data_IF_981696148868
#
_entry.id   IF_981696148868
#
_cell.length_a   1.000
_cell.length_b   1.000
_cell.length_c   1.000
_cell.angle_alpha   90.00
_cell.angle_beta   90.00
_cell.angle_gamma   90.00
#
_symmetry.space_group_name_H-M   'P 1'
#
loop_
_entity.id
_entity.type
_entity.pdbx_description
1 polymer ?
#
# COMPACT_ATOMS: atom_id res chain seq x y z
N UNK A 1 1.91 -3.04 -18.45
CA UNK A 1 1.47 -2.62 -16.66
C UNK A 1 2.34 -3.72 -15.99
N UNK A 2 2.86 -3.39 -14.71
CA UNK A 2 3.08 -3.93 -13.85
C UNK A 2 2.18 -4.63 -12.72
N UNK A 3 2.27 -5.56 -12.19
CA UNK A 3 0.86 -5.84 -11.35
C UNK A 3 1.51 -6.02 -10.14
N UNK A 4 1.30 -5.19 -9.22
CA UNK A 4 1.58 -5.35 -7.94
C UNK A 4 0.11 -5.20 -6.89
N UNK A 5 0.88 -5.54 -5.20
CA UNK A 5 0.03 -5.63 -4.39
C UNK A 5 0.23 -4.51 -3.21
N UNK A 6 -0.95 -4.23 -2.89
CA UNK A 6 -0.40 -3.33 -1.34
C UNK A 6 -1.70 -3.66 -0.06
N UNK A 7 -1.53 -4.26 1.09
CA UNK A 7 -1.90 -5.11 2.29
C UNK A 7 -2.33 -3.86 3.16
N UNK A 8 -3.02 -3.41 3.95
CA UNK A 8 -2.59 -2.60 5.08
C UNK A 8 -3.68 -3.47 6.25
N UNK A 9 -2.66 -4.36 6.95
CA UNK A 9 -3.47 -5.12 7.79
C UNK A 9 -3.78 -4.59 9.03
N UNK A 10 -5.10 -4.55 9.51
CA UNK A 10 -5.96 -3.50 10.47
C UNK A 10 -6.31 -3.74 11.67
N UNK A 11 -5.46 -3.87 12.94
CA UNK A 11 -5.91 -4.43 14.48
C UNK A 11 -7.24 -3.57 14.44
N UNK A 12 -7.84 -2.60 13.81
CA UNK A 12 -8.93 -1.85 14.58
C UNK A 12 -8.92 0.05 14.57
N UNK A 13 -7.44 -0.50 15.35
CA UNK A 13 -7.06 1.16 15.48
C UNK A 13 -5.67 1.44 14.90
N UNK A 14 -4.78 0.30 14.00
CA UNK A 14 -3.70 0.57 13.50
C UNK A 14 -3.80 -0.02 12.24
N UNK A 15 -2.59 0.34 11.62
CA UNK A 15 -2.17 -0.16 10.33
C UNK A 15 -0.60 -1.21 10.52
N UNK A 16 -0.68 -2.19 9.63
CA UNK A 16 0.67 -2.73 9.77
C UNK A 16 1.24 -2.11 8.90
N UNK A 17 2.37 -1.66 8.64
CA UNK A 17 3.13 -0.45 7.54
C UNK A 17 4.62 -1.17 7.46
N UNK A 18 5.16 -0.95 5.98
CA UNK A 18 6.48 -1.01 5.70
C UNK A 18 7.28 0.00 6.00
N UNK A 19 8.38 0.65 6.35
CA UNK A 19 9.10 1.86 6.03
C UNK A 19 10.44 1.17 5.35
N UNK A 20 10.30 1.86 3.94
CA UNK A 20 11.05 1.09 2.45
C UNK A 20 12.47 1.74 3.00
N UNK A 21 13.51 1.11 3.86
CA UNK A 21 14.67 1.37 3.81
C UNK A 21 15.60 0.85 3.16
N UNK A 22 15.30 -0.44 3.06
CA UNK A 22 17.30 -1.19 2.55
C UNK A 22 17.82 -1.01 1.08
N UNK A 23 16.54 -0.60 0.15
CA UNK A 23 17.27 -0.70 -1.03
C UNK A 23 17.38 0.82 -1.55
N UNK A 24 18.51 1.12 -1.92
CA UNK A 24 18.56 3.08 -1.92
C UNK A 24 17.87 3.52 -3.35
N UNK A 25 17.87 2.38 -3.84
CA UNK A 25 17.48 2.73 -5.96
C UNK A 25 15.97 2.24 -5.46
N UNK A 26 15.14 2.08 -4.93
CA UNK A 26 14.01 2.16 -4.56
C UNK A 26 12.70 3.30 -4.90
N UNK A 27 11.68 3.28 -5.43
CA UNK A 27 10.38 3.69 -5.95
C UNK A 27 10.15 4.92 -4.61
N UNK A 28 9.57 3.60 -3.75
CA UNK A 28 9.24 3.81 -2.53
C UNK A 28 10.22 4.22 -1.12
N UNK A 29 11.50 4.35 -1.22
CA UNK A 29 12.76 4.04 -0.80
C UNK A 29 12.25 5.53 0.46
N UNK A 30 12.63 5.59 1.58
CA UNK A 30 11.93 6.06 2.80
C UNK A 30 10.22 6.53 2.74
N UNK A 31 10.05 5.86 2.49
CA UNK A 31 8.16 5.62 2.36
C UNK A 31 8.03 4.87 2.97
N UNK A 32 6.32 5.17 4.30
CA UNK A 32 5.68 4.34 4.49
C UNK A 32 4.66 3.69 3.28
N UNK A 33 4.89 2.31 3.61
CA UNK A 33 3.54 1.88 2.45
C UNK A 33 3.02 0.38 3.43
N UNK A 34 2.34 -0.20 2.27
CA UNK A 34 1.18 -1.30 2.94
C UNK A 34 1.92 -2.63 2.62
N UNK A 35 2.07 -3.63 3.09
CA UNK A 35 2.95 -4.68 2.34
C UNK A 35 2.36 -5.11 1.31
N UNK A 36 3.23 -5.93 0.46
CA UNK A 36 2.88 -6.03 -1.02
C UNK A 36 3.94 -6.84 -2.20
N UNK A 37 3.40 -6.50 -2.98
CA UNK A 37 5.08 -6.70 -3.91
C UNK A 37 4.49 -7.08 -5.29
N UNK A 38 5.29 -7.50 -5.75
CA UNK A 38 4.63 -7.75 -7.69
C UNK A 38 4.20 -9.70 -7.69
N UNK A 39 3.02 -9.49 -8.53
CA UNK A 39 2.16 -10.42 -8.65
C UNK A 39 3.51 -11.24 -9.73
N UNK A 40 3.24 -12.34 -9.51
CA UNK A 40 4.11 -13.25 -10.81
C UNK A 40 2.46 -13.91 -11.49
N UNK A 41 3.48 -14.45 -12.73
CA UNK A 41 2.69 -14.55 -13.94
C UNK A 41 0.87 -15.41 -13.77
N UNK A 42 1.02 -16.09 -13.15
CA UNK A 42 -0.40 -17.13 -12.70
C UNK A 42 -1.07 -16.80 -11.37
N UNK A 43 -0.53 -15.63 -10.84
CA UNK A 43 -1.31 -15.43 -9.42
C UNK A 43 -2.38 -14.39 -9.82
N UNK A 44 -3.68 -14.72 -8.96
CA UNK A 44 -4.47 -13.68 -8.75
C UNK A 44 -3.93 -12.54 -7.93
N UNK A 45 -4.34 -11.29 -7.68
CA UNK A 45 -4.52 -10.62 -6.92
C UNK A 45 -4.64 -10.92 -5.48
N UNK A 46 -5.56 -11.30 -5.13
CA UNK A 46 -5.04 -12.20 -3.64
C UNK A 46 -4.36 -12.93 -3.61
N UNK A 47 -4.23 -14.05 -4.27
CA UNK A 47 -2.97 -14.73 -4.27
C UNK A 47 -1.34 -13.98 -4.14
N UNK A 48 -1.82 -13.03 -4.92
CA UNK A 48 -0.55 -12.37 -5.01
C UNK A 48 0.00 -11.67 -3.32
N UNK A 49 -1.51 -11.03 -2.87
CA UNK A 49 -1.47 -10.53 -1.12
C UNK A 49 -0.98 -11.23 -0.57
N UNK A 50 -1.92 -12.43 -0.45
CA UNK A 50 -0.90 -13.31 0.86
C UNK A 50 0.14 -13.59 0.47
N UNK A 51 0.50 -14.58 -0.50
CA UNK A 51 2.11 -14.41 -0.60
C UNK A 51 2.55 -13.55 0.07
N UNK A 52 2.95 -12.42 -0.71
CA UNK A 52 3.75 -11.49 -0.13
C UNK A 52 3.86 -10.76 1.52
N UNK A 53 2.37 -10.56 1.65
CA UNK A 53 1.76 -10.59 3.22
C UNK A 53 2.85 -11.42 4.11
N UNK A 54 2.66 -12.78 3.72
CA UNK A 54 3.40 -13.89 4.50
C UNK A 54 4.77 -13.90 4.64
N UNK A 55 5.41 -13.39 3.45
CA UNK A 55 7.03 -13.16 3.22
C UNK A 55 7.34 -12.54 4.20
N UNK A 56 6.54 -11.31 3.77
CA UNK A 56 7.21 -9.74 4.84
C UNK A 56 6.83 -9.85 5.86
N UNK A 57 5.98 -10.53 6.31
CA UNK A 57 5.04 -10.60 7.81
C UNK A 57 5.21 -11.66 8.32
N UNK A 58 5.17 -13.16 7.95
CA UNK A 58 5.11 -14.04 8.44
C UNK A 58 3.78 -14.49 8.60
N UNK A 59 2.59 -13.71 9.01
CA UNK A 59 1.34 -13.71 8.84
C UNK A 59 0.66 -14.39 7.86
N UNK A 60 0.03 -15.30 8.31
CA UNK A 60 -0.98 -15.93 7.33
C UNK A 60 -2.57 -15.35 7.63
N UNK A 61 -2.93 -14.82 6.48
CA UNK A 61 -3.97 -13.79 6.52
C UNK A 61 -5.24 -14.66 5.90
N UNK A 62 -6.18 -14.59 6.64
CA UNK A 62 -7.40 -15.01 6.89
C UNK A 62 -8.77 -14.29 6.81
N UNK A 63 -8.81 -13.52 6.46
CA UNK A 63 -9.49 -12.51 6.17
C UNK A 63 -9.31 -11.43 5.76
N UNK A 64 -9.88 -10.75 4.50
CA UNK A 64 -9.45 -9.69 3.45
C UNK A 64 -10.44 -9.06 3.00
N UNK A 65 -9.98 -7.58 2.20
CA UNK A 65 -11.27 -7.44 1.55
C UNK A 65 -10.19 -7.06 0.33
N UNK A 66 -10.45 -6.89 -1.20
CA UNK A 66 -10.29 -6.28 -1.90
C UNK A 66 -10.67 -5.03 -2.25
N UNK A 67 -9.88 -3.56 -2.05
CA UNK A 67 -10.72 -2.19 -1.25
C UNK A 67 -10.65 -1.61 -2.98
N UNK A 68 -9.94 -1.51 -4.10
CA UNK A 68 -9.68 -0.71 -5.26
C UNK A 68 -8.52 -1.05 -6.08
N UNK A 69 -8.10 -0.65 -6.73
CA UNK A 69 -6.84 -0.66 -8.07
C UNK A 69 -6.74 1.02 -7.89
N UNK A 70 -5.39 1.29 -8.47
CA UNK A 70 -4.45 2.26 -8.52
C UNK A 70 -3.91 2.04 -9.59
N UNK A 71 -3.87 2.91 -10.32
CA UNK A 71 -3.19 2.88 -12.06
C UNK A 71 -2.07 4.01 -12.03
N UNK A 72 -1.21 3.85 -11.44
CA UNK A 72 0.08 4.51 -11.44
C UNK A 72 0.84 4.82 -12.52
N UNK A 73 1.09 5.96 -13.06
CA UNK A 73 1.74 6.02 -14.24
C UNK A 73 2.67 7.20 -13.51
N UNK A 74 3.91 7.04 -14.28
CA UNK A 74 5.27 7.90 -13.94
C UNK A 74 6.14 8.00 -14.96
N UNK A 75 6.93 9.14 -14.93
CA UNK A 75 8.07 9.31 -15.92
C UNK A 75 9.53 8.53 -15.50
N UNK A 76 9.79 8.59 -14.53
CA UNK A 76 10.31 8.04 -13.91
C UNK A 76 10.46 6.33 -13.40
N UNK A 77 9.66 5.96 -12.86
CA UNK A 77 9.48 4.74 -12.20
C UNK A 77 8.82 3.64 -13.22
N UNK A 78 8.35 2.48 -13.03
CA UNK A 78 7.55 1.51 -13.86
C UNK A 78 5.92 2.03 -13.66
N UNK A 79 5.45 1.63 -14.70
CA UNK A 79 3.29 2.20 -14.69
C UNK A 79 3.51 0.75 -14.01
N UNK A 80 2.38 0.61 -13.54
CA UNK A 80 1.70 -0.63 -12.60
C UNK A 80 -0.01 -0.51 -12.67
N UNK A 81 -0.54 -1.05 -12.26
CA UNK A 81 -1.68 -1.20 -11.25
C UNK A 81 -1.46 -1.91 -10.03
N UNK A 82 -1.76 -1.33 -9.08
CA UNK A 82 -1.69 -1.57 -7.38
C UNK A 82 -2.85 -1.88 -7.51
N UNK A 83 -2.92 -3.53 -6.55
CA UNK A 83 -4.17 -3.78 -6.21
C UNK A 83 -4.27 -3.62 -4.64
N UNK A 84 -4.91 -3.10 -4.14
CA UNK A 84 -5.12 -2.43 -2.68
C UNK A 84 -6.44 -3.46 -1.84
N UNK A 85 -5.42 -3.62 -0.64
CA UNK A 85 -6.47 -4.52 -0.04
C UNK A 85 -6.25 -3.81 1.53
N UNK A 86 -6.97 -4.39 2.30
CA UNK A 86 -6.99 -4.71 3.74
C UNK A 86 -7.04 -5.48 4.46
N UNK A 87 -6.45 -5.86 5.55
CA UNK A 87 -6.94 -7.34 6.02
C UNK A 87 -6.92 -7.34 7.40
N UNK A 88 -8.48 -7.65 8.27
CA UNK A 88 -8.33 -7.59 9.79
C UNK A 88 -8.44 -8.95 10.70
N UNK A 89 -7.96 -10.05 10.29
CA UNK A 89 -7.60 -11.53 10.79
C UNK A 89 -6.53 -11.93 10.18
N UNK A 90 -5.87 -12.49 10.64
CA UNK A 90 -4.68 -13.75 10.32
C UNK A 90 -4.22 -14.35 11.74
N UNK A 91 -3.37 -15.56 11.14
CA UNK A 91 -2.75 -15.88 12.55
C UNK A 91 -1.49 -16.23 12.65
N UNK A 92 -0.86 -16.25 13.69
CA UNK A 92 0.76 -15.75 13.83
C UNK A 92 0.55 -14.40 14.69
N UNK A 93 1.71 -14.07 14.69
CA UNK A 93 2.36 -12.84 15.04
C UNK A 93 3.48 -12.24 13.95
N UNK A 94 3.52 -10.56 13.67
CA UNK A 94 4.49 -9.88 12.76
C UNK A 94 5.93 -10.55 13.40
N UNK A 95 6.53 -10.76 12.61
CA UNK A 95 8.03 -10.88 13.07
C UNK A 95 8.66 -9.39 11.85
N UNK A 96 9.02 -8.85 13.47
CA UNK A 96 9.32 -7.68 12.62
C UNK A 96 10.77 -7.47 12.29
N UNK A 97 11.67 -8.60 12.42
CA UNK A 97 12.85 -8.37 11.84
C UNK A 97 13.13 -9.14 10.77
N UNK A 98 12.12 -9.86 10.05
CA UNK A 98 12.23 -10.68 9.26
C UNK A 98 12.30 -9.88 7.41
N UNK A 99 11.73 -8.93 7.40
CA UNK A 99 11.80 -8.31 5.65
C UNK A 99 13.32 -7.87 5.60
N UNK A 100 13.49 -8.08 4.67
CA UNK A 100 14.85 -7.28 3.43
C UNK A 100 14.66 -6.02 3.36
N UNK A 101 13.66 -5.58 3.30
CA UNK A 101 13.11 -4.02 2.37
C UNK A 101 13.13 -3.36 3.52
N UNK A 102 13.09 -3.38 4.37
CA UNK A 102 12.95 -1.91 5.86
C UNK A 102 12.54 -2.48 7.27
N UNK A 103 11.50 -1.88 7.52
CA UNK A 103 10.88 -1.99 8.94
C UNK A 103 9.31 -2.23 9.28
N UNK A 104 8.61 -3.24 9.57
CA UNK A 104 7.50 -3.12 9.78
C UNK A 104 7.63 -2.18 11.08
N UNK A 105 5.77 -1.72 11.19
CA UNK A 105 5.44 -1.04 12.52
C UNK A 105 4.44 -0.79 12.34
N UNK A 106 3.31 -0.93 13.68
CA UNK A 106 2.01 -0.39 13.79
C UNK A 106 1.44 0.92 13.59
N UNK A 107 0.96 1.84 13.00
CA UNK A 107 0.94 3.02 12.70
C UNK A 107 -0.69 3.24 13.00
N UNK A 108 -1.04 4.26 14.39
CA UNK A 108 -2.20 4.56 14.57
C UNK A 108 -2.82 5.17 13.30
N UNK A 109 -4.13 4.56 12.74
CA UNK A 109 -4.59 5.32 11.58
C UNK A 109 -4.94 7.03 12.10
N UNK A 110 -5.24 7.07 13.47
CA UNK A 110 -5.09 9.16 13.80
C UNK A 110 -3.82 9.67 13.36
N UNK A 111 -2.68 8.71 13.18
CA UNK A 111 -1.17 9.37 13.54
C UNK A 111 -0.84 9.62 11.49
N UNK A 112 -2.11 8.76 10.48
CA UNK A 112 -1.24 8.96 9.36
C UNK A 112 -1.33 10.52 8.91
N UNK A 113 -0.33 11.07 7.93
CA UNK A 113 -0.61 11.99 8.14
C UNK A 113 -0.34 12.42 6.68
N UNK A 114 -2.10 12.64 7.02
CA UNK A 114 -3.43 12.69 5.33
C UNK A 114 -3.29 14.08 5.23
N UNK A 115 -3.24 15.02 5.70
CA UNK A 115 -2.74 16.70 5.39
C UNK A 115 -1.06 17.04 4.67
N UNK A 116 -1.00 18.31 4.67
CA UNK A 116 0.38 18.38 4.28
C UNK A 116 2.16 18.62 5.47
N UNK A 117 1.22 18.12 6.55
CA UNK A 117 2.73 18.10 7.17
C UNK A 117 3.11 16.66 7.09
N UNK A 118 4.15 15.77 7.79
CA UNK A 118 4.46 14.55 7.50
C UNK A 118 4.41 14.35 9.00
N UNK A 119 4.66 14.55 9.79
CA UNK A 119 5.28 14.25 10.94
C UNK A 119 5.96 13.08 11.23
N UNK A 120 6.84 13.09 10.86
CA UNK A 120 8.46 12.14 10.58
C UNK A 120 7.55 10.88 9.90
N UNK A 121 6.38 10.64 9.01
CA UNK A 121 6.11 9.34 8.25
C UNK A 121 6.21 9.74 7.17
N UNK A 122 6.63 9.59 6.12
CA UNK A 122 6.49 9.93 4.32
C UNK A 122 5.87 9.14 3.59
N UNK A 123 4.96 9.29 2.94
CA UNK A 123 4.06 8.63 2.53
C UNK A 123 3.74 9.53 0.46
N UNK A 124 3.71 8.63 -0.52
CA UNK A 124 3.17 9.29 -1.63
C UNK A 124 2.07 10.22 -1.67
N UNK A 125 2.35 11.44 -1.87
CA UNK A 125 1.19 12.10 -2.07
C UNK A 125 -0.33 11.42 -2.44
N UNK A 126 -0.18 10.50 -3.71
CA UNK A 126 -1.46 9.88 -4.16
C UNK A 126 -1.64 8.64 -2.65
N UNK A 127 -0.78 8.04 -2.04
CA UNK A 127 -1.22 7.19 -0.84
C UNK A 127 -2.27 8.08 0.18
N UNK A 128 -2.25 9.25 -0.11
CA UNK A 128 -3.10 9.72 1.21
C UNK A 128 -3.98 10.06 0.33
N UNK A 129 -4.56 9.95 -0.34
CA UNK A 129 -5.87 9.61 -0.76
C UNK A 129 -6.28 8.29 -0.95
N UNK A 130 -5.75 7.81 -1.20
CA UNK A 130 -6.23 5.74 -1.09
C UNK A 130 -6.35 6.16 0.50
N UNK A 131 -5.81 6.07 1.34
CA UNK A 131 -5.69 5.98 2.18
C UNK A 131 -6.96 6.60 3.37
N UNK A 132 -7.21 7.34 2.80
CA UNK A 132 -8.90 8.11 3.35
C UNK A 132 -9.75 7.30 2.50
N UNK A 133 -9.47 7.01 1.23
CA UNK A 133 -10.98 6.06 1.34
C UNK A 133 -10.81 4.57 1.98
N UNK A 134 -9.41 3.92 2.38
CA UNK A 134 -9.37 2.96 2.87
C UNK A 134 -10.25 2.79 4.55
N UNK A 135 -10.02 3.76 5.03
CA UNK A 135 -10.44 4.44 6.66
C UNK A 135 -12.06 4.14 6.36
N UNK A 136 -12.66 4.73 5.67
CA UNK A 136 -14.19 4.57 5.46
C UNK A 136 -14.24 3.22 4.84
N UNK A 137 -14.67 2.51 5.99
CA UNK A 137 -15.06 1.02 5.73
C UNK A 137 -16.10 0.68 4.88
N UNK A 138 -17.14 1.56 4.98
CA UNK A 138 -18.70 1.61 3.03
C UNK A 138 -17.85 2.32 2.18
N UNK A 139 -16.88 2.35 2.09
CA UNK A 139 -16.00 3.47 0.67
C UNK A 139 -16.06 1.74 -0.53
N UNK A 140 -17.30 2.08 -1.41
CA UNK A 140 -17.12 0.47 -2.16
C UNK A 140 -15.99 0.58 -2.85
N UNK A 141 -15.74 -0.60 -3.89
CA UNK A 141 -14.68 -0.99 -4.78
C UNK A 141 -14.29 0.67 -5.44
N UNK A 142 -12.99 0.84 -5.96
CA UNK A 142 -12.54 2.38 -6.52
C UNK A 142 -11.50 1.95 -7.44
N UNK A 143 -11.60 2.84 -8.03
CA UNK A 143 -10.44 2.93 -9.07
C UNK A 143 -9.86 4.44 -9.20
N UNK A 144 -8.44 4.33 -8.94
CA UNK A 144 -7.67 5.37 -8.46
C UNK A 144 -6.27 5.80 -9.72
N UNK A 145 -6.48 6.83 -10.54
CA UNK A 145 -5.52 7.07 -11.77
C UNK A 145 -4.61 7.86 -10.64
N UNK A 146 -3.29 7.92 -10.71
CA UNK A 146 -2.49 8.46 -10.31
C UNK A 146 -0.90 9.18 -11.49
N UNK A 147 -0.73 10.04 -11.89
CA UNK A 147 -0.17 10.60 -12.28
C UNK A 147 0.97 11.65 -11.72
N UNK A 148 2.64 11.34 -11.61
CA UNK A 148 3.28 11.62 -11.53
C UNK A 148 4.68 12.22 -12.14
N UNK A 149 5.09 13.20 -12.47
CA UNK A 149 6.45 13.39 -12.80
C UNK A 149 7.44 14.12 -11.91
N UNK A 150 8.59 13.59 -12.18
CA UNK A 150 9.61 13.74 -10.97
C UNK A 150 9.44 13.35 -9.56
N UNK A 151 8.84 12.28 -9.53
CA UNK A 151 7.78 12.38 -8.29
C UNK A 151 6.98 13.27 -7.52
N UNK A 152 6.85 14.27 -8.23
CA UNK A 152 5.48 14.73 -7.79
C UNK A 152 4.26 14.83 -8.34
N UNK A 153 2.97 14.27 -7.88
CA UNK A 153 1.55 14.29 -7.89
C UNK A 153 1.25 14.79 -8.73
N UNK A 154 0.85 15.25 -10.26
CA UNK A 154 0.71 15.97 -11.08
C UNK A 154 -1.20 16.07 -11.20
N UNK A 155 -1.66 15.00 -11.29
CA UNK A 155 -2.91 14.50 -11.64
C UNK A 155 -3.57 13.53 -10.84
N UNK A 156 -4.82 13.33 -10.11
CA UNK A 156 -5.21 12.26 -10.12
C UNK A 156 -6.83 11.89 -10.61
N UNK A 157 -7.37 11.01 -10.61
CA UNK A 157 -8.48 10.17 -11.06
C UNK A 157 -9.43 9.83 -10.57
N UNK A 158 -10.56 9.74 -9.43
CA UNK A 158 -11.59 8.84 -9.17
C UNK A 158 -12.22 8.12 -9.91
N UNK A 159 -12.29 7.12 -10.21
CA UNK A 159 -13.69 6.66 -10.87
C UNK A 159 -13.77 7.17 -11.88
N UNK A 160 -12.39 7.31 -12.87
CA UNK A 160 -12.62 8.41 -14.08
C UNK A 160 -13.15 9.95 -14.16
N UNK A 161 -13.45 10.56 -12.81
CA UNK A 161 -13.15 11.66 -12.53
C UNK A 161 -12.04 12.38 -11.93
N UNK A 162 -12.02 13.52 -12.52
CA UNK A 162 -11.07 14.74 -11.97
C UNK A 162 -10.84 14.89 -10.19
N UNK A 163 -10.27 14.95 -9.55
CA UNK A 163 -10.28 15.41 -8.11
C UNK A 163 -9.65 17.25 -8.72
#
# INVERSE_FOLDING_TARGET
MKQTTLCYLDDGERYLMLHRTKKAHDASHGKWIGVGGKCEADESPDECMLREAKEETGLTITRWRYRGIVTFISDTWDNEYMHLFTADRWEGKPDMGIDNEGELAWIAKQDLPLGPSENGISLWEGDKIFLRLLLDEQQPFFSLKLIYIQDEMVKAKLNGKDL
#
